data_IF_131574330815
#
_entry.id   IF_131574330815
#
_cell.length_a   1.000
_cell.length_b   1.000
_cell.length_c   1.000
_cell.angle_alpha   90.00
_cell.angle_beta   90.00
_cell.angle_gamma   90.00
#
_symmetry.space_group_name_H-M   'P 1'
#
loop_
_entity.id
_entity.type
_entity.pdbx_description
1 polymer ?
#
# COMPACT_ATOMS: atom_id res chain seq x y z
N UNK A 1 22.87 -18.81 5.23
CA UNK A 1 22.82 -17.29 4.88
C UNK A 1 22.58 -16.57 5.92
N UNK A 2 21.77 -16.42 6.85
CA UNK A 2 21.39 -15.74 7.82
C UNK A 2 23.14 -15.50 8.62
N UNK A 3 22.89 -16.57 9.23
CA UNK A 3 24.14 -16.73 10.06
C UNK A 3 25.61 -16.36 9.33
N UNK A 4 25.69 -16.87 7.97
CA UNK A 4 27.05 -16.15 7.99
C UNK A 4 27.09 -14.32 8.07
N UNK A 5 26.15 -14.16 7.37
CA UNK A 5 26.05 -12.50 7.28
C UNK A 5 26.29 -12.13 8.50
N UNK A 6 25.22 -12.42 9.43
CA UNK A 6 25.14 -11.73 11.00
C UNK A 6 26.99 -11.78 11.22
N UNK A 7 27.49 -12.83 10.86
CA UNK A 7 29.05 -13.42 11.46
C UNK A 7 29.90 -12.22 11.20
N UNK A 8 29.82 -11.74 9.87
CA UNK A 8 30.15 -11.36 9.26
C UNK A 8 30.41 -9.22 9.56
N UNK A 9 28.94 -9.27 9.64
CA UNK A 9 28.30 -7.73 10.40
C UNK A 9 29.22 -7.83 11.45
N UNK A 10 29.08 -8.74 12.38
CA UNK A 10 29.89 -8.82 13.82
C UNK A 10 31.28 -8.31 13.97
N UNK A 11 31.81 -9.07 12.92
CA UNK A 11 33.24 -8.66 12.29
C UNK A 11 33.66 -7.27 12.36
N UNK A 12 32.54 -6.29 11.45
CA UNK A 12 32.22 -5.47 10.75
C UNK A 12 32.28 -4.23 11.88
N UNK A 13 31.27 -4.54 12.77
CA UNK A 13 31.08 -3.75 13.68
C UNK A 13 32.01 -3.73 14.87
N UNK A 14 32.78 -4.62 14.82
CA UNK A 14 33.96 -4.95 16.12
C UNK A 14 35.34 -4.00 15.80
N UNK A 15 35.26 -3.58 14.54
CA UNK A 15 36.11 -3.02 13.70
C UNK A 15 37.58 -3.81 13.90
N UNK A 16 38.23 -2.90 14.00
CA UNK A 16 40.46 -3.87 14.19
C UNK A 16 39.97 -4.98 14.90
N UNK A 17 39.52 -4.82 16.28
CA UNK A 17 39.25 -6.24 17.24
C UNK A 17 38.86 -7.66 16.64
N UNK A 18 38.02 -7.41 15.52
CA UNK A 18 37.14 -8.37 14.82
C UNK A 18 38.00 -8.62 13.90
N UNK A 19 38.56 -8.31 13.26
CA UNK A 19 39.82 -8.89 12.44
C UNK A 19 41.00 -9.84 13.00
N UNK A 20 41.40 -9.43 14.25
CA UNK A 20 42.16 -10.16 15.64
C UNK A 20 42.33 -11.58 15.56
N UNK A 21 43.23 -12.23 15.82
CA UNK A 21 42.82 -13.70 17.07
C UNK A 21 42.43 -13.95 18.13
N UNK A 22 42.56 -12.20 18.70
CA UNK A 22 42.12 -11.65 20.25
C UNK A 22 41.21 -11.96 20.36
N UNK A 23 40.17 -11.89 19.25
CA UNK A 23 38.46 -11.78 19.74
C UNK A 23 37.89 -13.06 19.02
N UNK A 24 37.04 -13.76 19.36
CA UNK A 24 36.42 -15.25 19.09
C UNK A 24 35.24 -14.65 17.66
N UNK A 25 35.40 -13.87 17.24
CA UNK A 25 33.82 -13.56 15.89
C UNK A 25 35.00 -14.26 14.78
N UNK A 26 36.12 -14.50 14.59
CA UNK A 26 36.87 -15.45 13.46
C UNK A 26 36.01 -16.41 13.33
N UNK A 27 36.08 -17.17 15.02
CA UNK A 27 35.34 -18.63 15.24
C UNK A 27 33.92 -19.20 14.49
N UNK A 28 33.04 -17.74 15.03
CA UNK A 28 31.71 -17.74 14.38
C UNK A 28 31.85 -17.71 12.67
N UNK A 29 32.10 -16.80 12.52
CA UNK A 29 32.40 -16.80 10.57
C UNK A 29 33.16 -18.21 10.02
N UNK A 30 34.11 -18.91 10.87
CA UNK A 30 34.57 -19.90 10.30
C UNK A 30 33.94 -21.02 10.44
N UNK A 31 32.62 -21.13 11.30
CA UNK A 31 31.83 -22.60 12.15
C UNK A 31 30.39 -21.93 11.23
N UNK A 32 30.27 -20.53 10.62
CA UNK A 32 29.11 -20.56 9.65
C UNK A 32 29.46 -20.97 8.27
N UNK A 33 30.19 -20.84 7.92
CA UNK A 33 30.90 -21.33 6.45
C UNK A 33 30.83 -22.95 6.66
N UNK A 34 31.66 -23.55 7.39
CA UNK A 34 31.61 -25.10 8.14
C UNK A 34 30.05 -25.58 8.00
N UNK A 35 29.59 -25.17 8.21
CA UNK A 35 27.62 -25.82 8.56
C UNK A 35 27.30 -25.30 7.31
N UNK A 36 27.53 -24.20 6.46
CA UNK A 36 26.91 -23.80 5.67
C UNK A 36 27.14 -25.07 4.69
N UNK A 37 28.13 -25.52 4.19
CA UNK A 37 28.94 -26.40 3.31
C UNK A 37 28.11 -28.27 3.97
N UNK A 38 28.16 -27.91 5.33
CA UNK A 38 28.13 -29.38 5.66
C UNK A 38 26.85 -29.62 5.54
N UNK A 39 25.59 -28.84 5.37
CA UNK A 39 24.57 -29.05 4.81
C UNK A 39 24.16 -28.56 3.50
N UNK A 40 25.07 -28.98 2.54
CA UNK A 40 24.80 -28.36 0.93
C UNK A 40 24.79 -27.50 0.22
N UNK A 41 25.09 -26.48 1.45
CA UNK A 41 25.05 -25.17 0.65
C UNK A 41 24.14 -24.31 0.47
N UNK A 42 24.04 -23.43 0.20
CA UNK A 42 22.96 -22.20 -0.82
C UNK A 42 22.34 -23.04 -1.66
N UNK A 43 23.13 -23.03 -3.15
CA UNK A 43 22.43 -23.91 -4.20
C UNK A 43 21.57 -24.88 -3.89
N UNK A 44 22.03 -25.93 -3.15
CA UNK A 44 21.32 -26.74 -2.99
C UNK A 44 20.13 -26.87 -2.57
N UNK A 45 19.79 -26.40 -1.20
CA UNK A 45 18.66 -25.47 -0.38
C UNK A 45 17.85 -24.31 -1.38
N UNK A 46 18.32 -23.91 -2.09
CA UNK A 46 17.36 -22.67 -3.35
C UNK A 46 16.97 -24.02 -4.42
N UNK A 47 17.44 -24.79 -4.26
CA UNK A 47 16.74 -25.86 -5.92
C UNK A 47 16.07 -26.88 -4.81
N UNK A 48 15.67 -26.85 -3.77
CA UNK A 48 15.04 -27.96 -3.40
C UNK A 48 13.61 -27.01 -2.64
N UNK A 49 13.34 -25.90 -2.41
CA UNK A 49 12.66 -25.17 -2.51
C UNK A 49 12.09 -24.79 -3.81
N UNK A 50 12.86 -24.56 -4.86
CA UNK A 50 12.09 -24.78 -6.00
C UNK A 50 11.13 -26.17 -6.38
N UNK A 51 11.94 -27.05 -6.57
CA UNK A 51 10.94 -28.09 -6.75
C UNK A 51 10.10 -28.31 -5.53
N UNK A 52 10.54 -28.57 -4.23
CA UNK A 52 8.94 -28.52 -3.44
C UNK A 52 7.81 -27.64 -4.29
N UNK A 53 8.26 -26.24 -4.21
CA UNK A 53 7.55 -25.41 -5.12
C UNK A 53 6.42 -25.53 -6.11
N UNK A 54 7.35 -25.87 -6.99
CA UNK A 54 6.83 -26.59 -8.02
C UNK A 54 6.49 -27.67 -8.89
N UNK A 55 6.15 -28.80 -7.12
CA UNK A 55 5.28 -29.92 -7.35
C UNK A 55 3.90 -29.52 -6.21
N UNK A 56 4.07 -28.06 -6.32
CA UNK A 56 2.48 -27.95 -5.52
C UNK A 56 3.07 -27.74 -3.99
N UNK A 57 3.69 -28.12 -3.33
CA UNK A 57 3.88 -27.65 -1.56
C UNK A 57 3.89 -26.14 -1.22
N UNK A 58 2.65 -25.81 -0.62
CA UNK A 58 2.44 -24.91 -0.13
C UNK A 58 2.87 -24.74 1.67
N UNK A 59 2.94 -23.63 2.48
CA UNK A 59 3.21 -23.49 3.64
C UNK A 59 1.39 -23.01 3.87
N UNK A 60 0.73 -23.87 4.56
CA UNK A 60 -0.50 -23.46 5.29
C UNK A 60 -0.32 -22.40 6.59
N UNK A 61 -0.43 -20.76 6.57
CA UNK A 61 -0.51 -20.34 7.32
C UNK A 61 -1.54 -20.15 7.94
N UNK A 62 -2.29 -20.22 8.78
CA UNK A 62 -3.45 -19.97 8.98
C UNK A 62 -3.56 -19.37 11.00
N UNK A 63 -4.77 -18.31 10.47
CA UNK A 63 -4.88 -17.38 11.54
C UNK A 63 -5.95 -17.76 12.88
N UNK A 64 -5.90 -17.91 13.66
CA UNK A 64 -7.04 -18.08 14.85
C UNK A 64 -8.25 -16.90 14.67
N UNK A 65 -9.08 -17.97 14.26
CA UNK A 65 -10.61 -16.49 14.15
C UNK A 65 -11.32 -17.29 14.77
N UNK A 66 -11.26 -18.02 15.59
CA UNK A 66 -12.25 -18.64 16.46
C UNK A 66 -13.54 -17.63 17.23
N UNK A 67 -12.92 -16.21 17.86
CA UNK A 67 -13.39 -15.24 18.78
C UNK A 67 -14.18 -14.80 17.74
N UNK A 68 -14.18 -14.73 16.12
CA UNK A 68 -15.28 -14.14 15.28
C UNK A 68 -15.90 -14.85 14.91
N UNK A 69 -15.91 -16.13 14.60
CA UNK A 69 -16.23 -17.50 14.08
C UNK A 69 -18.04 -17.62 14.07
N UNK A 70 -18.31 -16.87 14.98
CA UNK A 70 -19.83 -16.49 15.39
C UNK A 70 -20.57 -15.89 14.24
N UNK A 71 -19.80 -14.74 13.58
CA UNK A 71 -19.99 -13.88 12.77
C UNK A 71 -20.31 -14.53 11.14
N UNK A 72 -19.77 -15.88 11.32
CA UNK A 72 -19.51 -16.39 9.62
C UNK A 72 -20.58 -16.43 9.06
N UNK A 73 -21.89 -17.41 9.11
CA UNK A 73 -23.32 -17.31 9.30
C UNK A 73 -23.63 -15.80 8.39
N UNK A 74 -23.90 -14.60 9.39
CA UNK A 74 -24.19 -13.26 8.23
C UNK A 74 -23.40 -12.97 7.62
N UNK A 75 -22.23 -12.79 7.62
CA UNK A 75 -20.91 -12.88 6.70
C UNK A 75 -21.24 -13.30 5.02
N UNK A 76 -20.62 -14.93 5.66
CA UNK A 76 -21.43 -15.39 4.12
C UNK A 76 -22.63 -15.31 3.89
N UNK A 77 -23.84 -14.72 4.01
CA UNK A 77 -25.35 -14.54 3.72
C UNK A 77 -24.95 -13.11 2.88
N UNK A 78 -24.34 -12.12 3.17
CA UNK A 78 -23.87 -11.11 2.73
C UNK A 78 -23.16 -11.36 1.23
N UNK A 79 -22.09 -11.65 1.38
CA UNK A 79 -21.23 -12.33 0.12
C UNK A 79 -22.00 -13.38 -0.44
N UNK A 80 -22.66 -14.18 -0.64
CA UNK A 80 -23.61 -14.72 -1.16
C UNK A 80 -24.54 -13.97 -1.84
N UNK A 81 -24.70 -12.79 -1.53
CA UNK A 81 -26.05 -12.00 -1.79
C UNK A 81 -25.20 -11.23 -2.97
N UNK A 82 -23.81 -10.49 -2.75
CA UNK A 82 -23.07 -9.97 -3.80
C UNK A 82 -22.16 -11.11 -4.91
N UNK A 83 -22.13 -12.22 -4.34
CA UNK A 83 -21.58 -13.15 -5.35
C UNK A 83 -22.78 -13.39 -6.69
N UNK A 84 -24.23 -13.31 -6.07
CA UNK A 84 -25.29 -13.61 -7.11
C UNK A 84 -25.28 -12.50 -8.67
N UNK A 85 -25.04 -11.37 -7.31
CA UNK A 85 -25.22 -9.96 -8.60
C UNK A 85 -24.02 -10.30 -10.15
N UNK A 86 -24.68 -9.91 -11.04
CA UNK A 86 -23.48 -9.23 -11.99
C UNK A 86 -22.14 -8.29 -11.49
N UNK A 87 -21.23 -8.50 -11.81
CA UNK A 87 -19.91 -7.94 -12.24
C UNK A 87 -19.80 -6.42 -11.61
N UNK A 88 -20.69 -6.06 -12.79
CA UNK A 88 -20.77 -4.11 -12.51
C UNK A 88 -21.51 -3.62 -11.25
N UNK A 89 -22.70 -4.60 -10.91
CA UNK A 89 -23.12 -4.58 -9.50
C UNK A 89 -22.86 -4.40 -8.71
N UNK A 90 -21.58 -5.16 -8.07
CA UNK A 90 -20.75 -6.14 -6.89
C UNK A 90 -20.30 -4.50 -6.43
N UNK A 91 -20.09 -3.79 -6.34
CA UNK A 91 -19.16 -2.80 -6.17
C UNK A 91 -20.43 -1.93 -5.41
N UNK A 92 -21.37 -1.70 -5.53
CA UNK A 92 -22.33 -1.18 -4.82
C UNK A 92 -23.11 -1.99 -3.68
N UNK A 93 -23.47 -3.23 -3.87
CA UNK A 93 -23.47 -3.93 -3.24
C UNK A 93 -22.62 -4.25 -1.91
N UNK A 94 -21.58 -4.18 -1.97
CA UNK A 94 -20.50 -4.57 -1.20
C UNK A 94 -20.13 -3.17 -0.47
N UNK A 95 -20.14 -2.38 -0.87
CA UNK A 95 -20.58 -1.05 -0.39
C UNK A 95 -21.93 -0.70 0.70
N UNK A 96 -23.03 -0.90 0.32
CA UNK A 96 -24.04 -1.29 0.87
C UNK A 96 -23.85 -1.98 2.20
N UNK A 97 -23.43 -3.07 1.78
CA UNK A 97 -22.73 -3.80 3.17
C UNK A 97 -21.81 -4.00 3.79
N UNK A 98 -21.29 -3.12 3.68
CA UNK A 98 -20.23 -2.39 4.66
C UNK A 98 -19.08 -3.49 4.11
N UNK A 99 -19.03 -4.72 3.01
CA UNK A 99 -18.20 -5.38 2.82
C UNK A 99 -16.94 -4.68 2.14
N UNK A 100 -17.02 -3.68 1.43
CA UNK A 100 -16.01 -2.90 0.79
C UNK A 100 -14.64 -2.51 1.70
N UNK A 101 -15.11 -1.94 2.64
CA UNK A 101 -14.50 -1.11 3.71
C UNK A 101 -14.22 -1.94 4.80
N UNK A 102 -14.63 -2.46 5.52
CA UNK A 102 -15.05 -3.26 6.17
C UNK A 102 -14.95 -2.79 7.57
N UNK A 103 -13.46 -1.97 8.31
CA UNK A 103 -12.92 -1.47 9.01
C UNK A 103 -13.29 0.12 8.68
N UNK A 104 -13.59 1.07 8.40
CA UNK A 104 -14.63 2.44 8.01
C UNK A 104 -15.55 1.76 9.19
N UNK A 105 -15.72 3.37 9.35
CA UNK A 105 -16.87 3.21 10.45
C UNK A 105 -18.10 2.97 10.02
N UNK A 106 -18.90 2.53 11.10
CA UNK A 106 -20.74 2.56 10.30
C UNK A 106 -21.62 4.28 10.12
N UNK A 107 -21.91 4.23 8.97
CA UNK A 107 -22.82 3.31 7.88
C UNK A 107 -21.55 2.77 7.08
N UNK A 108 -20.48 3.64 6.68
CA UNK A 108 -19.82 3.13 5.68
C UNK A 108 -19.18 2.11 5.49
N UNK A 109 -18.63 1.22 6.63
CA UNK A 109 -18.04 -0.06 6.91
C UNK A 109 -18.81 -0.41 8.18
N UNK A 110 -18.39 -1.61 8.29
CA UNK A 110 -18.88 -2.53 9.97
C UNK A 110 -18.34 -2.03 11.31
N UNK A 111 -17.47 -0.91 11.08
CA UNK A 111 -16.36 -1.04 12.11
C UNK A 111 -15.29 -2.05 12.48
N UNK A 112 -15.17 -3.05 11.58
CA UNK A 112 -14.70 -4.83 11.74
C UNK A 112 -13.20 -4.40 12.47
N UNK A 113 -12.90 -5.39 13.32
CA UNK A 113 -12.25 -5.32 13.88
C UNK A 113 -10.99 -6.49 13.10
N UNK A 114 -10.00 -6.51 13.07
CA UNK A 114 -8.65 -7.08 12.41
C UNK A 114 -8.97 -8.49 12.22
N UNK A 115 -9.81 -9.23 12.75
CA UNK A 115 -9.81 -10.90 13.09
C UNK A 115 -11.17 -10.82 12.37
N UNK A 116 -12.38 -9.61 12.15
CA UNK A 116 -13.48 -10.25 11.35
C UNK A 116 -13.26 -9.15 9.71
N UNK A 117 -12.48 -8.54 10.13
CA UNK A 117 -11.61 -8.20 8.28
C UNK A 117 -11.06 -9.02 7.49
N UNK A 118 -10.41 -10.08 8.15
CA UNK A 118 -9.98 -11.51 7.63
C UNK A 118 -11.47 -12.49 7.90
N UNK A 119 -11.61 -12.55 8.35
CA UNK A 119 -12.98 -13.59 8.26
C UNK A 119 -14.11 -12.86 6.97
N UNK A 120 -14.02 -11.82 6.90
CA UNK A 120 -15.15 -11.44 5.52
C UNK A 120 -13.78 -11.74 4.36
N UNK A 121 -12.66 -11.83 4.49
CA UNK A 121 -11.81 -11.85 3.05
C UNK A 121 -11.10 -13.25 3.04
N UNK A 122 -11.64 -14.16 3.57
CA UNK A 122 -11.84 -15.54 3.85
C UNK A 122 -13.25 -15.81 2.82
N UNK A 123 -14.62 -15.30 3.24
CA UNK A 123 -15.41 -15.50 2.59
C UNK A 123 -15.57 -14.90 1.30
N UNK A 124 -14.96 -13.41 0.95
CA UNK A 124 -14.94 -13.25 -0.09
C UNK A 124 -14.39 -13.76 -1.03
N UNK A 125 -12.92 -14.76 -0.06
CA UNK A 125 -12.38 -15.15 -1.30
C UNK A 125 -12.64 -16.56 -1.67
N UNK A 126 -13.28 -17.48 -0.77
CA UNK A 126 -14.21 -18.53 -1.20
C UNK A 126 -15.41 -18.55 -1.99
N UNK A 127 -15.95 -17.42 -2.19
CA UNK A 127 -17.17 -16.84 -3.28
C UNK A 127 -16.49 -16.15 -4.67
N UNK A 128 -15.30 -16.19 -4.84
CA UNK A 128 -14.86 -15.74 -5.96
C UNK A 128 -15.02 -14.07 -5.70
N UNK A 129 -15.12 -13.40 -5.27
CA UNK A 129 -15.81 -12.31 -4.86
C UNK A 129 -13.94 -11.67 -5.21
N UNK A 130 -14.10 -10.43 -5.54
CA UNK A 130 -12.80 -9.42 -5.66
C UNK A 130 -13.58 -7.96 -5.22
N UNK A 131 -13.09 -7.55 -3.96
CA UNK A 131 -13.15 -5.98 -4.14
C UNK A 131 -12.52 -4.98 -4.91
N UNK A 132 -13.23 -3.87 -5.59
CA UNK A 132 -12.91 -3.38 -6.08
C UNK A 132 -11.83 -2.39 -5.94
N UNK A 133 -10.80 -1.63 -6.63
CA UNK A 133 -10.03 -1.10 -6.00
C UNK A 133 -10.35 0.50 -6.14
N UNK A 134 -10.59 1.41 -5.15
CA UNK A 134 -11.19 2.93 -4.86
C UNK A 134 -9.36 3.99 -5.04
N UNK A 135 -8.29 2.96 -5.60
CA UNK A 135 -6.93 4.05 -6.22
C UNK A 135 -7.22 5.27 -5.38
N UNK A 136 -6.99 6.39 -5.24
CA UNK A 136 -6.78 7.44 -4.22
C UNK A 136 -8.15 7.63 -3.30
N UNK A 137 -8.86 6.94 -3.53
CA UNK A 137 -10.49 6.75 -2.67
C UNK A 137 -9.70 5.98 -0.90
N UNK A 138 -8.66 5.20 -1.30
CA UNK A 138 -8.72 4.40 0.21
C UNK A 138 -7.97 5.68 0.68
N UNK A 139 -7.40 6.44 0.51
CA UNK A 139 -6.54 7.77 1.74
C UNK A 139 -7.68 8.87 1.47
N UNK A 140 -8.32 8.82 0.55
CA UNK A 140 -8.62 10.44 0.50
C UNK A 140 -10.14 9.84 1.52
N UNK A 141 -10.73 9.29 1.36
CA UNK A 141 -12.09 9.05 2.47
C UNK A 141 -11.95 9.27 3.63
N UNK A 142 -11.18 8.17 4.37
CA UNK A 142 -10.56 8.27 5.83
C UNK A 142 -9.82 9.63 6.26
N UNK A 143 -8.97 10.55 5.55
CA UNK A 143 -9.23 11.80 6.20
C UNK A 143 -10.18 12.69 6.03
N UNK A 144 -11.02 12.73 5.25
CA UNK A 144 -12.64 13.21 4.99
C UNK A 144 -13.36 12.90 6.28
N UNK A 145 -13.46 10.87 6.63
CA UNK A 145 -13.83 10.79 7.99
C UNK A 145 -13.54 11.41 9.24
N UNK A 146 -12.01 11.97 9.69
CA UNK A 146 -11.59 12.43 10.25
C UNK A 146 -11.66 13.88 10.75
N UNK A 147 -11.96 14.32 9.71
CA UNK A 147 -11.75 15.48 9.21
C UNK A 147 -12.45 16.75 8.60
N UNK A 148 -13.04 15.62 7.87
CA UNK A 148 -14.53 16.49 7.33
C UNK A 148 -16.18 16.79 8.36
N UNK A 149 -16.78 17.55 7.76
CA UNK A 149 -18.18 18.17 8.10
C UNK A 149 -19.72 16.88 7.55
N UNK A 150 -20.09 17.05 8.34
CA UNK A 150 -21.34 15.86 8.00
C UNK A 150 -21.39 16.17 6.94
N UNK A 151 -21.83 17.70 5.78
CA UNK A 151 -22.21 17.61 4.77
C UNK A 151 -21.08 16.77 3.77
N UNK A 152 -19.41 17.00 4.03
CA UNK A 152 -18.81 16.56 2.91
C UNK A 152 -18.69 15.15 3.52
N UNK A 153 -19.18 14.44 4.31
CA UNK A 153 -18.94 13.04 4.44
C UNK A 153 -20.19 12.27 3.87
N UNK A 154 -21.20 12.76 3.90
CA UNK A 154 -22.64 12.57 3.40
C UNK A 154 -22.48 12.63 1.55
N UNK A 155 -22.28 13.76 1.72
CA UNK A 155 -21.58 13.86 -0.35
C UNK A 155 -20.77 13.11 -0.44
N UNK A 156 -19.37 13.01 -0.22
CA UNK A 156 -18.70 12.43 -0.55
C UNK A 156 -17.90 10.76 -0.56
N UNK A 157 -18.69 10.35 0.78
CA UNK A 157 -17.83 9.23 1.25
C UNK A 157 -19.06 7.97 0.67
N UNK A 158 -20.02 7.91 0.22
CA UNK A 158 -21.17 6.92 -0.41
C UNK A 158 -20.77 6.56 -1.69
N UNK A 159 -20.83 8.16 -2.46
CA UNK A 159 -20.53 7.96 -3.90
C UNK A 159 -19.30 7.61 -4.36
N UNK A 160 -17.69 7.46 -3.38
CA UNK A 160 -16.66 7.06 -3.68
C UNK A 160 -17.09 5.52 -3.58
N UNK A 161 -17.20 5.12 -2.22
CA UNK A 161 -17.32 3.79 -2.29
C UNK A 161 -18.24 3.09 -3.19
N UNK A 162 -19.71 3.49 -4.08
CA UNK A 162 -19.98 3.12 -4.83
C UNK A 162 -19.71 3.09 -6.27
N UNK A 163 -18.00 3.74 -6.29
CA UNK A 163 -17.62 3.85 -7.55
C UNK A 163 -17.62 5.83 -8.40
N UNK A 164 -18.84 6.13 -7.83
CA UNK A 164 -19.36 7.34 -8.36
C UNK A 164 -18.82 8.74 -9.26
N UNK A 165 -16.89 8.63 -7.51
CA UNK A 165 -16.06 9.67 -8.30
C UNK A 165 -15.18 8.86 -7.52
N UNK A 166 -14.02 9.67 -8.69
CA UNK A 166 -12.87 9.26 -9.01
C UNK A 166 -12.23 10.25 -8.02
N UNK A 167 -10.88 10.31 -7.57
CA UNK A 167 -10.08 10.75 -6.52
C UNK A 167 -8.67 11.05 -7.29
N UNK A 168 -8.08 12.36 -7.29
CA UNK A 168 -6.63 12.69 -7.44
C UNK A 168 -5.95 13.47 -6.24
N UNK A 169 -4.56 12.96 -6.10
CA UNK A 169 -3.86 13.72 -4.87
C UNK A 169 -3.10 14.84 -5.42
N UNK A 170 -3.18 16.11 -4.93
CA UNK A 170 -2.64 17.15 -5.08
C UNK A 170 -2.11 17.59 -4.22
N UNK A 171 -0.88 17.11 -4.22
CA UNK A 171 0.36 16.84 -2.83
C UNK A 171 1.42 17.42 -3.40
N UNK A 172 2.10 17.15 -4.02
CA UNK A 172 3.63 16.87 -4.31
C UNK A 172 3.76 17.90 -5.10
N UNK A 173 5.35 19.07 -5.66
CA UNK A 173 4.98 19.70 -6.43
C UNK A 173 6.20 20.15 -7.15
N UNK A 174 6.74 20.39 -8.02
CA UNK A 174 8.18 20.08 -8.52
C UNK A 174 9.57 21.04 -7.23
N UNK A 175 9.10 21.69 -6.43
CA UNK A 175 10.08 21.73 -5.66
C UNK A 175 9.72 21.25 -4.03
N UNK A 176 8.71 20.42 -3.85
CA UNK A 176 8.37 20.15 -2.52
C UNK A 176 7.83 18.06 -2.83
N UNK A 177 8.56 17.49 -2.84
CA UNK A 177 8.25 16.05 -2.69
C UNK A 177 8.47 15.22 -1.70
N UNK A 178 10.08 14.78 -1.09
CA UNK A 178 10.07 14.57 0.14
C UNK A 178 10.08 15.48 1.50
N UNK A 179 10.42 16.49 0.95
CA UNK A 179 10.05 17.71 2.02
C UNK A 179 8.06 18.47 1.91
N UNK A 180 7.56 17.93 1.33
CA UNK A 180 6.03 17.81 1.46
C UNK A 180 5.89 19.38 1.79
N UNK A 181 5.90 19.44 3.37
CA UNK A 181 5.87 20.94 3.92
C UNK A 181 6.16 21.94 3.32
N UNK A 182 7.26 21.91 2.37
CA UNK A 182 8.03 22.95 1.81
C UNK A 182 6.97 23.53 0.63
N UNK A 183 5.43 23.01 0.51
CA UNK A 183 4.68 23.59 -0.56
C UNK A 183 4.60 24.98 -0.91
N UNK A 184 4.40 25.44 -2.25
CA UNK A 184 3.68 27.07 -2.43
C UNK A 184 2.53 26.96 -2.89
N UNK A 185 2.09 25.94 -3.71
CA UNK A 185 0.54 26.39 -4.13
C UNK A 185 -0.23 27.23 -2.82
N UNK A 186 -0.36 27.94 -3.30
CA UNK A 186 -1.03 29.39 -2.47
C UNK A 186 -2.76 29.09 -2.62
N UNK A 187 -3.03 29.44 -1.10
CA UNK A 187 -4.82 29.50 -1.19
C UNK A 187 -4.66 31.25 -0.46
N UNK A 188 -5.09 31.93 -0.94
CA UNK A 188 -5.92 33.32 -0.80
C UNK A 188 -7.23 33.54 -0.64
N UNK A 189 -7.59 33.69 0.46
CA UNK A 189 -8.71 34.23 1.06
C UNK A 189 -9.67 34.98 0.29
N UNK A 190 -11.19 34.90 -0.10
CA UNK A 190 -11.77 35.82 -1.21
C UNK A 190 -13.33 35.88 -0.68
N UNK A 191 -14.13 36.15 -1.08
CA UNK A 191 -15.18 35.95 -0.30
C UNK A 191 -15.90 35.02 -0.80
N UNK A 192 -16.58 34.19 0.27
CA UNK A 192 -17.05 32.66 0.14
C UNK A 192 -16.07 31.80 -0.34
N UNK A 193 -14.97 31.77 -0.32
CA UNK A 193 -13.92 30.52 -0.70
C UNK A 193 -12.24 31.10 -0.18
N UNK A 194 -11.54 30.33 -1.52
CA UNK A 194 -10.50 30.59 -1.11
C UNK A 194 -9.87 30.58 -2.65
N UNK A 195 -8.95 31.60 -3.50
CA UNK A 195 -8.25 30.93 -4.70
C UNK A 195 -7.16 30.35 -4.69
N UNK A 196 -6.94 29.35 -5.28
CA UNK A 196 -5.63 28.60 -5.32
C UNK A 196 -4.99 28.87 -6.95
N UNK A 197 -3.60 29.40 -6.32
CA UNK A 197 -2.21 29.39 -7.94
C UNK A 197 -1.56 28.77 -7.15
N UNK A 198 -1.11 27.88 -7.96
CA UNK A 198 -0.01 27.05 -8.10
C UNK A 198 0.07 25.52 -9.32
N UNK A 199 1.63 24.78 -8.54
CA UNK A 199 1.39 23.89 -9.47
C UNK A 199 1.58 22.87 -8.70
N UNK A 200 0.92 21.65 -9.42
CA UNK A 200 1.37 20.01 -8.87
C UNK A 200 1.55 19.27 -9.85
N UNK A 201 2.25 17.95 -9.21
CA UNK A 201 3.33 17.25 -9.93
C UNK A 201 3.34 15.43 -9.26
N UNK A 202 3.30 14.82 -10.44
CA UNK A 202 3.51 13.23 -9.65
C UNK A 202 1.71 12.98 -9.80
N UNK A 203 0.71 13.88 -10.24
CA UNK A 203 -0.65 13.68 -9.52
C UNK A 203 -1.18 12.29 -10.04
N UNK A 204 -1.22 10.80 -9.91
CA UNK A 204 -1.65 9.99 -10.39
C UNK A 204 -3.48 10.15 -10.50
N UNK A 205 -3.49 9.83 -12.52
CA UNK A 205 -4.82 10.12 -13.16
C UNK A 205 -5.66 11.09 -12.73
N UNK A 206 -4.73 12.29 -12.66
CA UNK A 206 -5.95 13.42 -12.18
C UNK A 206 -6.71 13.90 -13.59
N UNK A 207 -5.90 13.25 -14.86
CA UNK A 207 -6.83 13.70 -16.08
C UNK A 207 -8.82 12.61 -16.08
N UNK A 208 -8.59 11.99 -14.62
CA UNK A 208 -9.50 10.76 -15.25
C UNK A 208 -10.38 11.36 -13.43
N UNK A 209 -9.83 12.00 -12.98
CA UNK A 209 -10.32 12.51 -11.61
C UNK A 209 -11.53 13.70 -11.60
N UNK A 210 -12.51 13.38 -10.47
CA UNK A 210 -13.67 14.26 -10.54
C UNK A 210 -13.27 15.04 -9.46
N UNK A 211 -12.61 14.89 -8.31
CA UNK A 211 -12.36 15.68 -7.04
C UNK A 211 -10.54 15.44 -6.89
N UNK A 212 -10.22 16.20 -6.72
CA UNK A 212 -8.70 16.24 -5.56
C UNK A 212 -8.59 16.71 -4.00
N UNK A 213 -7.63 15.92 -3.94
CA UNK A 213 -7.81 16.23 -2.24
C UNK A 213 -6.11 16.95 -2.49
N UNK A 214 -6.31 18.25 -2.01
CA UNK A 214 -5.06 19.37 -2.25
C UNK A 214 -4.34 19.83 -0.89
N UNK A 215 -3.55 20.02 -0.54
CA UNK A 215 -2.94 20.87 0.28
C UNK A 215 -2.29 22.27 -0.61
N UNK A 216 -2.71 23.30 0.31
CA UNK A 216 -2.06 24.73 -0.10
C UNK A 216 -1.69 25.08 1.27
N UNK A 217 -0.90 26.48 0.62
CA UNK A 217 -0.37 27.41 1.80
C UNK A 217 -1.54 28.20 1.89
N UNK A 218 -1.82 28.51 3.04
CA UNK A 218 -3.12 29.60 3.70
C UNK A 218 -2.27 30.73 4.13
N UNK A 219 -1.10 30.27 5.18
CA UNK A 219 -0.65 31.65 5.50
C UNK A 219 0.78 31.19 5.37
N UNK A 220 1.62 31.91 4.37
CA UNK A 220 3.23 31.95 4.34
C UNK A 220 4.10 32.03 5.31
N UNK A 221 3.56 32.80 6.63
CA UNK A 221 4.22 33.73 7.30
C UNK A 221 4.54 32.69 8.43
N UNK A 222 3.68 31.36 8.15
CA UNK A 222 3.62 30.84 9.74
C UNK A 222 5.12 29.51 9.56
N UNK A 223 5.12 28.91 10.86
CA UNK A 223 6.05 26.98 10.03
C UNK A 223 5.68 26.69 9.36
N UNK A 224 6.65 26.28 8.64
CA UNK A 224 6.11 25.38 7.18
C UNK A 224 4.88 24.06 7.44
N UNK A 225 5.00 23.59 8.42
CA UNK A 225 4.59 22.48 8.89
C UNK A 225 3.05 22.87 9.49
N UNK A 226 3.11 24.36 9.52
CA UNK A 226 1.67 25.49 9.91
C UNK A 226 1.92 26.03 8.68
N UNK A 227 0.14 26.87 8.88
CA UNK A 227 -0.25 27.97 7.57
C UNK A 227 -0.13 26.53 6.14
N UNK A 228 -0.59 25.24 6.40
CA UNK A 228 -1.28 24.40 5.22
C UNK A 228 -2.51 23.97 6.03
N UNK A 229 -3.25 24.52 4.49
CA UNK A 229 -4.51 23.79 4.14
C UNK A 229 -5.11 22.45 3.73
N UNK A 230 -6.08 21.87 3.96
CA UNK A 230 -6.54 20.75 3.36
C UNK A 230 -7.99 21.33 2.89
N UNK A 231 -7.81 21.02 0.79
CA UNK A 231 -9.23 21.65 0.51
C UNK A 231 -9.67 20.25 -0.07
N UNK A 232 -10.86 20.33 -0.41
CA UNK A 232 -11.65 19.04 -1.80
C UNK A 232 -11.83 20.07 -2.63
N UNK A 233 -10.81 19.78 -4.09
CA UNK A 233 -11.00 20.07 -5.31
C UNK A 233 -12.00 20.13 -6.23
N UNK A 234 -12.87 20.40 -6.72
CA UNK A 234 -13.88 19.87 -8.38
C UNK A 234 -12.36 19.96 -9.66
N UNK A 235 -12.05 19.14 -9.72
CA UNK A 235 -10.97 18.63 -10.72
C UNK A 235 -11.74 19.40 -12.66
N UNK A 236 -12.86 19.77 -12.44
CA UNK A 236 -13.44 20.29 -13.52
C UNK A 236 -13.62 21.97 -13.47
N UNK A 237 -13.39 22.69 -12.48
CA UNK A 237 -13.25 23.99 -11.96
C UNK A 237 -12.19 24.62 -12.82
N UNK A 238 -12.86 26.25 -13.37
CA UNK A 238 -11.78 26.87 -14.27
C UNK A 238 -10.79 27.18 -13.62
N UNK A 239 -9.93 27.26 -14.32
CA UNK A 239 -8.70 27.76 -13.92
C UNK A 239 -7.67 26.25 -13.95
N UNK A 240 -8.39 25.78 -13.92
CA UNK A 240 -6.97 23.96 -13.64
C UNK A 240 -7.08 23.76 -15.16
N UNK A 241 -5.92 23.19 -15.36
CA UNK A 241 -4.73 22.53 -16.66
C UNK A 241 -3.97 21.65 -15.90
N UNK A 242 -4.47 20.37 -16.84
CA UNK A 242 -3.71 19.47 -16.30
C UNK A 242 -3.04 18.28 -17.85
N UNK A 243 -1.52 18.38 -17.52
CA UNK A 243 -0.79 18.37 -18.27
C UNK A 243 -0.62 16.58 -18.21
N UNK A 244 -0.62 15.62 -19.38
CA UNK A 244 0.06 14.18 -18.41
C UNK A 244 1.67 14.37 -18.71
N UNK A 245 2.05 13.62 -18.06
CA UNK A 245 3.67 13.05 -17.96
C UNK A 245 3.72 12.06 -18.58
N UNK A 246 4.56 11.60 -19.58
CA UNK A 246 4.87 10.55 -20.37
C UNK A 246 5.86 9.40 -19.65
N UNK A 247 5.52 8.39 -18.98
CA UNK A 247 6.68 7.44 -18.10
C UNK A 247 7.67 6.99 -19.34
N UNK A 248 8.79 6.23 -18.54
CA UNK A 248 9.78 5.80 -18.71
C UNK A 248 9.11 4.28 -20.32
N UNK A 249 7.88 3.76 -19.28
CA UNK A 249 7.15 2.78 -19.75
C UNK A 249 5.99 3.10 -21.19
N UNK A 250 6.08 4.72 -21.17
CA UNK A 250 5.27 5.04 -22.26
C UNK A 250 3.98 5.26 -22.23
N UNK A 251 3.55 5.08 -20.49
CA UNK A 251 2.30 5.51 -20.04
C UNK A 251 1.98 6.61 -19.62
N UNK A 252 1.12 7.19 -19.08
CA UNK A 252 0.74 8.40 -18.89
C UNK A 252 -0.03 8.50 -18.03
N UNK A 253 0.04 7.85 -16.74
CA UNK A 253 -0.31 7.53 -15.49
C UNK A 253 -0.22 8.87 -14.69
N UNK A 254 0.69 9.69 -14.84
CA UNK A 254 0.74 10.69 -13.81
C UNK A 254 0.90 12.15 -14.84
N UNK A 255 0.52 12.97 -13.91
CA UNK A 255 0.33 14.65 -14.48
C UNK A 255 0.78 15.50 -13.63
N UNK A 256 1.08 16.62 -14.25
CA UNK A 256 0.87 17.72 -13.83
C UNK A 256 -0.10 18.27 -14.17
N UNK A 257 -0.49 19.27 -12.40
CA UNK A 257 -1.94 20.08 -12.40
C UNK A 257 -1.30 21.54 -12.03
N UNK A 258 -1.98 22.36 -12.95
CA UNK A 258 -1.77 23.41 -12.79
C UNK A 258 -2.84 24.54 -12.13
N UNK A 259 -2.54 25.29 -11.07
CA UNK A 259 -3.66 26.06 -11.05
C UNK A 259 -3.77 27.30 -11.20
N UNK A 260 -4.56 28.22 -11.69
CA UNK A 260 -4.43 29.44 -12.38
C UNK A 260 -5.76 30.20 -11.86
N UNK A 261 -5.72 30.91 -10.68
CA UNK A 261 -6.87 31.44 -9.50
C UNK A 261 -8.04 30.98 -9.34
N UNK A 262 -8.06 29.79 -9.02
CA UNK A 262 -8.66 28.60 -8.86
C UNK A 262 -9.69 28.46 -7.82
N UNK A 263 -11.00 29.11 -7.84
CA UNK A 263 -11.95 29.08 -6.45
C UNK A 263 -12.68 28.06 -5.90
N UNK A 264 -12.09 28.02 -5.00
CA UNK A 264 -12.52 26.76 -3.55
C UNK A 264 -13.08 27.29 -2.60
N UNK A 265 -14.77 26.59 -2.13
CA UNK A 265 -15.72 27.52 -2.09
C UNK A 265 -15.19 26.91 0.16
N UNK A 266 -15.80 28.08 0.76
CA UNK A 266 -15.73 27.54 1.97
C UNK A 266 -15.80 25.69 3.15
N UNK A 267 -16.93 25.35 2.26
CA UNK A 267 -17.29 24.59 2.61
C UNK A 267 -16.06 22.88 2.27
N UNK A 268 -15.53 23.42 0.96
CA UNK A 268 -14.71 22.53 0.58
C UNK A 268 -13.29 22.44 1.50
N UNK A 269 -13.24 23.27 2.68
CA UNK A 269 -12.10 23.38 3.50
C UNK A 269 -12.64 21.75 4.15
N UNK A 270 -11.27 21.14 4.68
CA UNK A 270 -11.48 19.65 5.43
C UNK A 270 -11.18 20.54 6.32
N UNK A 271 -11.20 20.12 7.78
CA UNK A 271 -11.07 20.31 9.28
C UNK A 271 -10.81 21.99 9.39
N UNK A 272 -10.02 22.23 9.77
CA UNK A 272 -9.33 24.02 10.14
C UNK A 272 -8.27 24.52 9.13
N UNK A 273 -8.71 26.08 9.04
CA UNK A 273 -7.56 26.57 8.36
C UNK A 273 -6.43 26.17 8.83
N UNK A 274 -5.38 26.10 8.27
CA UNK A 274 -3.71 25.86 8.34
C UNK A 274 -3.49 24.74 9.56
N UNK A 275 -4.82 23.82 9.55
CA UNK A 275 -4.18 22.40 10.35
C UNK A 275 -4.32 20.79 9.15
N UNK A 276 -4.23 21.59 7.82
CA UNK A 276 -3.80 20.89 6.54
C UNK A 276 -3.07 19.42 7.08
N UNK A 277 -1.85 19.91 7.68
CA UNK A 277 -0.88 18.96 7.70
C UNK A 277 -0.65 18.06 8.64
N UNK A 278 -1.59 18.00 9.50
CA UNK A 278 -2.24 16.53 10.52
C UNK A 278 -3.08 15.82 9.65
N UNK A 279 -4.02 16.44 8.79
CA UNK A 279 -4.43 15.53 8.21
C UNK A 279 -4.16 14.79 6.78
N UNK A 280 -2.95 15.85 6.37
CA UNK A 280 -2.20 15.45 5.31
C UNK A 280 -1.13 13.75 5.69
N UNK A 281 -1.15 13.99 6.89
CA UNK A 281 -0.13 13.06 7.66
C UNK A 281 -1.08 10.96 7.63
N UNK A 282 -2.60 11.69 8.03
CA UNK A 282 -3.19 10.18 8.03
C UNK A 282 -3.25 9.90 6.35
N UNK A 283 -3.65 10.77 5.42
CA UNK A 283 -4.09 10.96 3.91
C UNK A 283 -1.94 9.45 3.63
N UNK A 284 -1.30 10.39 3.77
CA UNK A 284 0.30 9.30 3.97
C UNK A 284 0.11 8.15 4.44
N UNK A 285 -0.45 7.96 5.77
CA UNK A 285 -0.35 6.80 6.29
C UNK A 285 -1.28 5.63 5.79
N UNK A 286 -2.66 6.18 5.78
CA UNK A 286 -3.25 5.17 4.46
C UNK A 286 -3.02 4.71 3.47
N UNK A 287 -2.20 6.09 2.74
CA UNK A 287 -1.85 5.66 1.43
C UNK A 287 -0.72 4.47 1.52
N UNK A 288 0.05 4.33 2.75
CA UNK A 288 1.05 2.95 3.22
C UNK A 288 0.62 2.01 3.64
N UNK A 289 -0.58 2.20 3.79
CA UNK A 289 -1.48 0.92 4.24
C UNK A 289 -2.15 0.45 2.92
N UNK A 290 -2.87 1.15 2.09
CA UNK A 290 -3.56 0.28 0.73
C UNK A 290 -2.79 0.31 -0.06
N UNK A 291 -1.48 1.00 -0.01
CA UNK A 291 -0.18 -0.12 -0.82
C UNK A 291 0.26 -0.86 -0.76
N UNK A 292 0.57 -1.16 0.71
CA UNK A 292 1.06 -2.55 1.21
C UNK A 292 0.40 -3.41 0.60
N UNK A 293 -1.36 -2.95 0.69
CA UNK A 293 -2.01 -4.67 0.62
C UNK A 293 -2.29 -4.85 -1.05
N UNK A 294 -1.59 -4.14 -1.67
CA UNK A 294 -2.06 -4.51 -3.57
C UNK A 294 -0.49 -5.00 -3.83
N UNK A 295 0.05 -5.67 -2.70
CA UNK A 295 1.06 -5.93 -2.54
C UNK A 295 1.23 -7.47 -2.05
N UNK A 296 0.37 -8.60 -2.16
CA UNK A 296 0.97 -9.87 -1.81
C UNK A 296 1.63 -10.71 -2.51
N UNK A 297 2.54 -10.61 -1.52
CA UNK A 297 3.75 -11.63 -2.06
C UNK A 297 3.51 -12.99 -3.37
N UNK A 298 2.06 -13.49 -2.91
CA UNK A 298 2.33 -14.67 -3.45
C UNK A 298 1.67 -14.62 -4.43
N UNK A 299 0.34 -13.67 -4.59
CA UNK A 299 -0.06 -14.05 -6.58
C UNK A 299 0.76 -13.53 -7.88
N UNK A 300 1.85 -12.59 -7.86
CA UNK A 300 2.67 -12.75 -8.80
C UNK A 300 3.40 -13.91 -9.08
N UNK A 301 3.92 -14.06 -7.86
CA UNK A 301 4.91 -15.66 -8.27
C UNK A 301 3.97 -16.80 -8.55
N UNK A 302 3.16 -16.80 -7.95
CA UNK A 302 1.98 -18.27 -8.20
C UNK A 302 2.03 -18.09 -10.00
N UNK A 303 1.51 -16.86 -10.54
CA UNK A 303 1.19 -16.24 -11.85
C UNK A 303 2.94 -16.86 -12.65
N UNK A 304 3.64 -16.20 -11.99
CA UNK A 304 5.09 -16.64 -13.02
C UNK A 304 5.28 -18.02 -12.52
N UNK A 305 5.29 -18.98 -12.00
CA UNK A 305 5.19 -20.74 -11.59
C UNK A 305 3.98 -21.38 -12.48
N UNK A 306 2.74 -20.70 -12.77
CA UNK A 306 2.13 -21.19 -13.53
C UNK A 306 2.60 -21.04 -15.49
N UNK A 307 3.56 -20.27 -15.38
CA UNK A 307 3.97 -19.96 -17.27
C UNK A 307 5.03 -20.69 -16.64
N UNK A 308 5.83 -21.31 -16.03
CA UNK A 308 7.01 -22.29 -15.68
C UNK A 308 6.72 -23.71 -15.61
N UNK A 309 5.11 -24.14 -15.81
CA UNK A 309 5.28 -25.62 -15.40
C UNK A 309 5.51 -26.27 -16.83
N UNK A 310 6.84 -27.69 -16.41
CA UNK A 310 7.09 -28.03 -17.45
C UNK A 310 8.56 -27.41 -17.56
N UNK A 311 8.66 -26.19 -17.21
CA UNK A 311 9.93 -25.73 -18.18
C UNK A 311 11.58 -26.36 -17.38
N UNK A 312 12.46 -26.76 -18.02
CA UNK A 312 13.80 -27.27 -17.70
C UNK A 312 14.59 -25.89 -17.59
N UNK A 313 15.25 -25.29 -16.43
CA UNK A 313 15.87 -24.34 -16.56
C UNK A 313 17.20 -24.72 -15.78
N UNK A 314 18.22 -23.77 -16.47
CA UNK A 314 19.49 -24.04 -16.15
C UNK A 314 19.90 -23.85 -14.95
N UNK A 315 20.55 -23.96 -14.03
CA UNK A 315 21.28 -24.31 -13.04
C UNK A 315 21.16 -22.43 -11.72
N UNK A 316 21.92 -21.59 -13.08
CA UNK A 316 21.49 -20.31 -12.49
C UNK A 316 20.17 -19.47 -12.54
N UNK A 317 19.53 -19.91 -13.54
CA UNK A 317 17.92 -19.23 -13.65
C UNK A 317 17.23 -20.43 -12.34
N UNK A 318 17.34 -21.63 -11.91
CA UNK A 318 16.76 -22.20 -11.28
C UNK A 318 17.18 -21.49 -9.30
N UNK A 319 18.52 -21.39 -9.28
CA UNK A 319 19.02 -20.77 -8.23
C UNK A 319 18.09 -19.45 -7.90
N UNK A 320 18.11 -18.59 -8.98
CA UNK A 320 17.37 -17.42 -9.34
C UNK A 320 15.92 -17.37 -8.76
N UNK A 321 15.32 -18.54 -8.92
CA UNK A 321 14.12 -18.56 -8.78
C UNK A 321 13.92 -19.27 -7.74
N UNK A 322 14.60 -19.95 -6.98
CA UNK A 322 14.49 -20.37 -5.33
C UNK A 322 15.07 -19.40 -4.82
N UNK A 323 15.80 -18.13 -4.76
CA UNK A 323 15.69 -17.28 -3.69
C UNK A 323 14.72 -15.96 -4.41
N UNK A 324 14.31 -15.95 -5.39
CA UNK A 324 12.82 -15.00 -5.33
C UNK A 324 11.63 -16.11 -4.79
N UNK A 325 11.76 -17.52 -4.53
CA UNK A 325 10.72 -18.45 -3.84
C UNK A 325 10.70 -18.04 -1.98
N UNK A 326 12.14 -17.92 -1.44
CA UNK A 326 12.26 -17.59 -0.42
C UNK A 326 12.27 -16.28 -0.11
N UNK A 327 12.37 -15.27 -0.85
CA UNK A 327 11.44 -13.82 -0.38
C UNK A 327 10.56 -13.62 -0.32
N UNK A 328 9.30 -14.41 -1.58
CA UNK A 328 7.93 -14.78 -1.59
C UNK A 328 7.44 -15.26 0.06
N UNK A 329 8.10 -16.39 0.45
CA UNK A 329 8.09 -17.20 1.61
C UNK A 329 8.33 -16.10 2.86
N UNK A 330 9.21 -15.62 2.80
CA UNK A 330 9.67 -15.03 4.05
C UNK A 330 8.58 -13.60 4.24
N UNK A 331 8.14 -12.87 3.06
CA UNK A 331 6.89 -12.15 3.00
C UNK A 331 5.78 -12.28 3.24
N UNK A 332 5.44 -13.45 2.87
CA UNK A 332 4.29 -14.07 3.86
C UNK A 332 3.85 -13.93 4.71
N UNK A 333 5.27 -14.59 5.70
CA UNK A 333 5.59 -14.94 6.78
C UNK A 333 5.48 -13.63 7.57
N UNK A 334 5.89 -12.71 7.48
CA UNK A 334 5.99 -11.10 7.60
C UNK A 334 4.03 -10.41 7.43
N UNK A 335 3.23 -10.77 6.64
CA UNK A 335 1.78 -10.52 6.66
C UNK A 335 1.77 -11.21 7.34
N UNK A 336 1.37 -12.57 7.61
CA UNK A 336 0.73 -13.38 9.02
C UNK A 336 1.22 -12.78 10.06
N UNK A 337 2.77 -12.74 10.12
CA UNK A 337 2.92 -11.80 11.59
C UNK A 337 2.52 -10.43 12.10
N UNK A 338 2.57 -9.88 11.23
CA UNK A 338 1.14 -8.32 10.72
C UNK A 338 -0.13 -8.29 11.22
N UNK A 339 -0.74 -9.65 10.66
CA UNK A 339 -2.30 -9.74 11.17
C UNK A 339 -2.43 -10.40 12.53
N UNK A 340 -1.43 -11.29 12.96
CA UNK A 340 -1.60 -11.61 13.94
C UNK A 340 -1.15 -11.02 14.99
N UNK A 341 -0.70 -9.86 14.48
CA UNK A 341 -0.68 -8.47 15.63
C UNK A 341 -1.57 -7.83 16.06
N UNK A 342 -2.20 -7.15 14.65
CA UNK A 342 -3.49 -6.73 14.36
C UNK A 342 -4.26 -7.19 15.04
N UNK A 343 -4.34 -8.78 15.18
CA UNK A 343 -6.11 -9.59 15.64
C UNK A 343 -5.19 -9.50 17.14
N UNK A 344 -4.23 -8.96 18.13
CA UNK A 344 -3.76 -9.22 19.09
C UNK A 344 -3.85 -7.47 19.61
N UNK A 345 -4.27 -6.51 18.75
CA UNK A 345 -4.77 -5.17 18.72
C UNK A 345 -3.21 -4.61 19.57
N UNK A 346 -2.20 -5.21 18.66
CA UNK A 346 -0.59 -4.30 18.29
C UNK A 346 -0.40 -3.29 17.50
N UNK A 347 0.08 -2.22 17.69
CA UNK A 347 1.01 -1.78 16.72
C UNK A 347 1.82 -2.06 15.89
N UNK A 348 1.30 -1.99 14.17
CA UNK A 348 1.95 -2.94 13.58
C UNK A 348 2.95 -1.82 12.09
N UNK A 349 2.79 -0.66 12.80
CA UNK A 349 3.72 0.05 12.04
C UNK A 349 5.26 0.31 11.74
N UNK A 350 5.74 -0.32 12.56
CA UNK A 350 7.31 -0.67 12.32
C UNK A 350 7.24 -2.12 10.73
N UNK A 351 6.37 -2.80 11.14
CA UNK A 351 6.23 -4.57 10.62
C UNK A 351 5.79 -3.68 9.41
N UNK A 352 4.85 -2.89 9.26
CA UNK A 352 4.11 -2.45 7.79
C UNK A 352 5.65 -1.77 6.80
N UNK A 353 6.23 -1.11 7.60
CA UNK A 353 7.14 -0.45 6.92
C UNK A 353 8.35 -1.56 6.16
N UNK A 354 8.86 -1.82 6.89
CA UNK A 354 9.89 -3.45 6.21
C UNK A 354 8.85 -4.32 5.59
N UNK A 355 7.53 -4.01 6.00
CA UNK A 355 6.85 -5.06 4.63
C UNK A 355 6.99 -4.54 3.55
N UNK A 356 7.06 -3.07 3.56
CA UNK A 356 6.67 -2.21 2.12
C UNK A 356 8.25 -2.32 1.44
N UNK A 357 9.16 -2.33 2.22
CA UNK A 357 10.56 -2.09 1.89
C UNK A 357 10.87 -3.61 1.24
N UNK A 358 10.73 -4.49 2.03
CA UNK A 358 10.70 -6.08 1.09
C UNK A 358 9.74 -6.24 -0.52
N UNK A 359 8.42 -5.53 0.10
CA UNK A 359 7.74 -6.11 -1.46
C UNK A 359 8.31 -5.30 -2.66
N UNK A 360 8.37 -3.98 -2.44
CA UNK A 360 9.17 -3.19 -3.54
C UNK A 360 10.49 -3.97 -4.19
N UNK A 361 11.29 -3.87 -2.89
CA UNK A 361 12.32 -5.27 -3.60
C UNK A 361 12.19 -6.34 -4.57
N UNK A 362 11.31 -7.04 -4.13
CA UNK A 362 10.69 -8.08 -4.15
C UNK A 362 10.07 -8.34 -5.79
N UNK A 363 8.86 -7.12 -5.83
CA UNK A 363 8.46 -6.99 -6.72
C UNK A 363 9.17 -6.37 -8.39
N UNK A 364 10.56 -5.83 -7.95
CA UNK A 364 11.90 -4.95 -8.62
C UNK A 364 12.38 -7.18 -9.12
N UNK A 365 13.21 -7.42 -8.47
CA UNK A 365 13.62 -8.52 -8.47
C UNK A 365 12.80 -9.69 -9.52
N UNK A 366 11.37 -10.23 -9.18
CA UNK A 366 10.81 -10.49 -9.90
C UNK A 366 10.45 -10.10 -11.57
N UNK A 367 10.16 -9.02 -11.28
CA UNK A 367 9.81 -7.99 -12.85
C UNK A 367 11.40 -8.24 -13.71
N UNK A 368 12.11 -7.90 -13.37
CA UNK A 368 13.74 -8.44 -13.98
C UNK A 368 14.49 -10.27 -14.20
N UNK A 369 13.86 -10.99 -13.22
CA UNK A 369 14.09 -12.54 -13.49
C UNK A 369 12.60 -12.78 -14.70
N UNK A 370 11.33 -11.75 -14.43
CA UNK A 370 10.63 -12.31 -15.62
C UNK A 370 11.37 -11.39 -17.15
N UNK A 371 11.48 -10.60 -17.17
CA UNK A 371 12.77 -10.00 -18.53
C UNK A 371 13.93 -11.15 -18.69
N UNK A 372 14.56 -11.59 -18.24
CA UNK A 372 14.86 -12.85 -18.50
C UNK A 372 14.93 -14.02 -18.96
N UNK A 373 13.56 -14.48 -18.59
CA UNK A 373 13.08 -15.51 -19.44
C UNK A 373 12.53 -15.40 -20.57
N UNK A 374 12.20 -14.49 -21.14
CA UNK A 374 12.14 -13.69 -22.42
C UNK A 374 12.58 -13.44 -23.15
#
# INVERSE_FOLDING_TARGET
DAFVENAKDCIQVLGGIGITWEHDAHLYLRRAYALGQLLGGRSAWLGRVGELTRSGVRRDLRIDLDSVDHLRPEIAAAVARVAALPEADRQVELADSGLLAPHWPRPYGRGASPAEQLLIDAELTAAGVTRPDLVIGWWAVPTILEGGTAEQIERFVPATLRGDLRWCQLFSEPGAGSDLAALRTRAVRTAGGWTLTGQKVWTSAAHKADWGVCLARTDPGAPKHRGITYFLVDMRSPGIMIRPLREITGDELFNEVFFDEVFVPDEMVVGAVNDGWRLARTTLASERVAMAHGTALGNPMEQMLSGLSGADLDTGTADRLGELLLAAQVGSLLDHRIAQLAVGGRDTGAEASARKLIGVRYRQALEEFRMGLS
#
